data_IF_221248768402
#
_entry.id   IF_221248768402
#
_cell.length_a   1.000
_cell.length_b   1.000
_cell.length_c   1.000
_cell.angle_alpha   90.00
_cell.angle_beta   90.00
_cell.angle_gamma   90.00
#
_symmetry.space_group_name_H-M   'P 1'
#
loop_
_entity.id
_entity.type
_entity.pdbx_description
1 polymer ?
#
# COMPACT_ATOMS: atom_id res chain seq x y z
N UNK A 1 14.85 13.11 11.69
CA UNK A 1 13.12 13.30 12.06
C UNK A 1 13.12 14.22 11.43
N UNK A 2 12.03 14.59 10.23
CA UNK A 2 11.91 15.57 9.31
C UNK A 2 10.43 15.95 9.83
N UNK A 3 10.01 17.44 10.00
CA UNK A 3 8.67 17.92 10.18
C UNK A 3 8.39 18.68 8.56
N UNK A 4 7.28 19.00 7.83
CA UNK A 4 7.11 19.19 7.00
C UNK A 4 5.54 19.56 7.25
N UNK A 5 5.89 21.65 7.58
CA UNK A 5 4.65 22.47 7.20
C UNK A 5 3.72 22.82 5.83
N UNK A 6 2.96 22.09 5.51
CA UNK A 6 2.27 22.34 3.84
C UNK A 6 1.50 23.94 4.49
N UNK A 7 1.96 25.01 4.23
CA UNK A 7 1.42 26.72 4.30
C UNK A 7 0.57 26.72 2.63
N UNK A 8 -0.39 27.05 2.64
CA UNK A 8 -0.76 27.76 1.55
C UNK A 8 -1.18 26.14 0.56
N UNK A 9 -1.12 25.55 0.92
CA UNK A 9 -0.64 23.89 0.38
C UNK A 9 -1.91 23.74 -0.19
N UNK A 10 -1.72 22.92 -1.57
CA UNK A 10 -2.91 23.02 -2.66
C UNK A 10 -2.32 21.73 -3.30
N UNK A 11 -2.69 20.25 -3.55
CA UNK A 11 -2.46 19.22 -4.09
C UNK A 11 -2.61 19.76 -5.60
N UNK A 12 -3.83 20.24 -5.52
CA UNK A 12 -4.04 20.39 -7.30
C UNK A 12 -2.78 21.25 -8.28
N UNK A 13 -2.50 22.09 -6.92
CA UNK A 13 -1.79 23.62 -7.22
C UNK A 13 -0.04 22.78 -7.39
N UNK A 14 0.43 22.23 -6.50
CA UNK A 14 1.26 21.62 -6.59
C UNK A 14 1.69 20.24 -8.16
N UNK A 15 0.33 19.54 -8.22
CA UNK A 15 0.41 18.90 -9.63
C UNK A 15 0.65 20.31 -10.94
N UNK A 16 -0.35 21.18 -11.26
CA UNK A 16 -0.21 21.98 -11.94
C UNK A 16 1.61 22.90 -11.66
N UNK A 17 2.31 23.17 -11.02
CA UNK A 17 3.70 23.65 -10.75
C UNK A 17 4.52 22.52 -11.20
N UNK A 18 4.06 20.67 -10.81
CA UNK A 18 4.67 19.66 -11.30
C UNK A 18 5.40 19.54 -12.31
N UNK A 19 3.97 19.86 -13.38
CA UNK A 19 3.95 19.53 -14.58
C UNK A 19 4.53 21.36 -15.82
N UNK A 20 4.20 21.77 -14.83
CA UNK A 20 4.83 23.53 -15.68
C UNK A 20 6.66 23.12 -15.23
N UNK A 21 6.89 22.77 -14.27
CA UNK A 21 8.68 22.33 -14.13
C UNK A 21 8.64 21.37 -15.03
N UNK A 22 8.14 20.04 -15.18
CA UNK A 22 8.59 19.01 -16.38
C UNK A 22 8.68 19.86 -17.67
N UNK A 23 7.90 20.43 -17.97
CA UNK A 23 7.83 21.04 -19.72
C UNK A 23 8.89 21.92 -19.49
N UNK A 24 9.28 22.31 -18.71
CA UNK A 24 10.54 23.71 -18.58
C UNK A 24 11.78 22.62 -18.28
N UNK A 25 11.83 21.86 -17.82
CA UNK A 25 12.71 20.87 -17.68
C UNK A 25 13.32 20.40 -19.53
N UNK A 26 12.58 19.69 -19.86
CA UNK A 26 12.00 19.07 -21.19
C UNK A 26 12.72 20.24 -22.03
N UNK A 27 12.32 21.85 -21.94
CA UNK A 27 12.28 22.45 -23.34
C UNK A 27 14.27 23.11 -23.02
N UNK A 28 14.79 22.84 -22.09
CA UNK A 28 16.23 22.94 -21.66
C UNK A 28 17.10 21.78 -22.23
N UNK A 29 16.39 20.43 -22.41
CA UNK A 29 16.85 19.09 -22.44
C UNK A 29 16.50 18.55 -24.04
N UNK A 30 16.78 19.61 -24.64
CA UNK A 30 16.26 18.91 -26.23
C UNK A 30 14.76 19.06 -27.19
N UNK A 31 13.43 19.60 -25.98
CA UNK A 31 12.65 20.08 -26.72
C UNK A 31 11.48 18.93 -25.94
N UNK A 32 10.11 18.93 -26.35
CA UNK A 32 9.15 18.09 -25.71
C UNK A 32 8.91 16.70 -26.39
N UNK A 33 9.91 16.46 -27.59
CA UNK A 33 9.73 14.99 -28.90
C UNK A 33 10.86 14.15 -27.15
N UNK A 34 11.42 14.33 -26.33
CA UNK A 34 12.16 13.64 -25.74
C UNK A 34 11.72 13.63 -24.40
N UNK A 35 10.52 14.37 -23.67
CA UNK A 35 10.43 14.39 -22.89
C UNK A 35 9.64 12.80 -22.42
N UNK A 36 9.87 12.11 -21.47
CA UNK A 36 9.34 10.67 -21.05
C UNK A 36 8.25 11.38 -19.80
N UNK A 37 7.55 10.71 -19.83
CA UNK A 37 6.78 11.04 -18.77
C UNK A 37 6.06 9.69 -17.67
N UNK A 38 6.48 9.94 -16.77
CA UNK A 38 6.19 8.60 -16.25
C UNK A 38 5.72 8.87 -14.26
N UNK A 39 5.44 8.19 -13.41
CA UNK A 39 5.24 7.93 -12.28
C UNK A 39 6.76 8.89 -11.26
N UNK A 40 7.55 8.17 -11.60
CA UNK A 40 9.20 8.55 -11.19
C UNK A 40 9.19 10.42 -11.34
N UNK A 41 9.25 10.80 -13.03
CA UNK A 41 9.47 12.31 -13.30
C UNK A 41 8.59 13.29 -12.64
N UNK A 42 7.14 13.02 -12.62
CA UNK A 42 6.01 13.47 -12.26
C UNK A 42 6.62 14.28 -10.27
N UNK A 43 7.29 12.77 -9.95
CA UNK A 43 7.15 12.67 -8.32
C UNK A 43 8.62 13.25 -8.31
N UNK A 44 9.85 13.50 -9.53
CA UNK A 44 10.69 14.45 -9.03
C UNK A 44 10.51 16.00 -9.29
N UNK A 45 9.18 16.47 -9.73
CA UNK A 45 8.69 17.54 -9.50
C UNK A 45 7.65 18.19 -8.99
N UNK A 46 7.59 17.33 -7.84
CA UNK A 46 6.20 17.58 -7.02
C UNK A 46 7.46 18.32 -6.01
N UNK A 47 6.77 18.88 -4.73
CA UNK A 47 7.03 20.12 -3.04
C UNK A 47 8.01 19.23 -2.67
N UNK A 48 7.41 17.68 -3.08
CA UNK A 48 7.95 16.68 -1.71
C UNK A 48 8.80 15.78 -2.14
N UNK A 49 8.79 16.01 -3.25
CA UNK A 49 9.96 15.42 -4.50
C UNK A 49 11.49 14.87 -3.32
N UNK A 50 12.00 14.91 -2.30
CA UNK A 50 12.38 14.76 -1.29
C UNK A 50 11.99 14.02 -0.12
N UNK A 51 10.92 13.60 0.17
CA UNK A 51 9.85 13.19 1.31
C UNK A 51 9.82 11.45 0.74
N UNK A 52 9.51 10.40 1.56
CA UNK A 52 8.53 9.12 0.79
C UNK A 52 7.06 9.59 0.96
N UNK A 53 6.36 8.87 0.46
CA UNK A 53 4.72 8.61 0.61
C UNK A 53 4.79 8.46 1.80
N UNK A 54 3.70 9.27 2.65
CA UNK A 54 2.76 9.23 3.75
C UNK A 54 2.59 7.41 3.44
N UNK A 55 3.45 6.68 4.93
CA UNK A 55 2.26 5.12 5.45
C UNK A 55 0.78 5.51 5.54
N UNK A 56 0.65 6.65 6.54
CA UNK A 56 -0.49 6.82 7.10
C UNK A 56 -1.06 8.10 7.52
N UNK A 57 -2.08 8.81 6.97
CA UNK A 57 -2.69 9.73 7.34
C UNK A 57 -3.80 9.72 8.59
N UNK A 58 -3.46 11.05 9.32
CA UNK A 58 -4.43 10.98 10.45
C UNK A 58 -5.53 12.54 10.62
N UNK A 59 -6.37 12.20 10.16
CA UNK A 59 -7.89 12.90 9.89
C UNK A 59 -8.61 13.47 11.14
N UNK A 60 -8.65 14.39 11.74
CA UNK A 60 -9.30 15.09 12.81
C UNK A 60 -10.95 15.11 12.58
N UNK A 61 -11.94 15.35 13.93
CA UNK A 61 -13.02 15.98 13.03
C UNK A 61 -13.86 15.35 12.52
N UNK A 62 -13.66 13.48 12.23
CA UNK A 62 -14.83 12.95 11.74
C UNK A 62 -15.08 13.08 10.18
N UNK A 63 -13.93 14.11 9.53
CA UNK A 63 -14.65 14.60 8.45
C UNK A 63 -13.53 13.36 7.37
N UNK A 64 -14.34 12.61 6.75
CA UNK A 64 -14.30 11.87 5.53
C UNK A 64 -13.75 12.37 4.32
N UNK A 65 -13.08 12.92 4.11
CA UNK A 65 -12.62 13.67 2.74
C UNK A 65 -10.86 13.91 2.86
N UNK A 66 -10.25 14.50 1.70
CA UNK A 66 -9.05 14.64 1.61
C UNK A 66 -8.69 16.25 1.98
N UNK A 67 -9.82 16.65 1.20
CA UNK A 67 -9.65 18.50 1.48
C UNK A 67 -8.15 18.94 0.56
N UNK A 68 -8.44 17.92 -0.68
CA UNK A 68 -7.05 18.71 -1.53
C UNK A 68 -5.83 18.91 -0.83
N UNK A 69 -5.29 17.61 -0.23
CA UNK A 69 -4.60 17.34 0.66
C UNK A 69 -3.40 16.31 -0.22
N UNK A 70 -2.37 16.63 -0.31
CA UNK A 70 -1.33 15.07 -0.72
C UNK A 70 -1.77 14.14 -1.70
N UNK A 71 -2.52 14.28 -2.95
CA UNK A 71 -3.77 13.93 -3.46
C UNK A 71 -2.53 12.98 -4.23
N UNK A 72 -1.44 12.71 -4.81
CA UNK A 72 -0.75 12.21 -5.43
C UNK A 72 0.12 11.11 -4.47
N UNK A 73 0.13 11.78 -3.47
CA UNK A 73 1.45 11.14 -2.55
C UNK A 73 1.22 10.20 -1.59
N UNK A 74 -0.61 10.37 -1.45
CA UNK A 74 -1.36 9.17 -0.44
C UNK A 74 -2.60 8.34 -1.27
N UNK A 75 -2.19 8.04 -2.55
CA UNK A 75 -1.93 6.94 -3.61
C UNK A 75 -2.16 5.46 -2.63
N UNK A 76 -1.46 5.15 -1.86
CA UNK A 76 -1.41 3.81 -1.02
C UNK A 76 -1.35 4.39 0.41
N UNK A 77 -1.68 5.83 0.61
CA UNK A 77 -1.89 5.90 2.41
C UNK A 77 -2.89 5.46 3.32
N UNK A 78 -2.58 4.53 4.12
CA UNK A 78 -3.69 4.21 5.22
C UNK A 78 -4.12 5.37 5.84
N UNK A 79 -5.86 5.76 5.49
CA UNK A 79 -6.60 7.02 5.82
C UNK A 79 -7.07 6.42 7.18
N UNK A 80 -6.19 7.64 8.44
CA UNK A 80 -7.10 7.00 9.51
C UNK A 80 -7.93 8.64 9.71
N UNK A 81 -9.19 8.14 10.04
CA UNK A 81 -10.27 9.24 10.49
C UNK A 81 -10.70 9.36 11.77
N UNK A 82 -10.76 10.08 12.72
CA UNK A 82 -11.13 10.10 14.28
C UNK A 82 -11.97 11.28 14.54
N UNK A 83 -13.02 11.33 15.15
CA UNK A 83 -13.82 12.52 15.55
C UNK A 83 -13.75 13.44 16.28
N UNK A 84 -12.05 12.99 16.79
CA UNK A 84 -11.39 13.64 18.11
C UNK A 84 -11.19 15.40 17.46
N UNK A 85 -11.14 16.45 18.05
CA UNK A 85 -11.10 17.73 17.20
C UNK A 85 -9.38 18.09 17.71
N UNK A 86 -9.03 18.83 16.48
CA UNK A 86 -8.14 18.70 16.22
C UNK A 86 -7.08 19.55 17.75
N UNK A 87 -7.46 20.88 18.35
CA UNK A 87 -7.16 21.47 19.78
C UNK A 87 -7.29 20.23 20.51
N UNK A 88 -8.24 18.87 20.94
CA UNK A 88 -8.01 18.23 21.95
C UNK A 88 -7.21 17.20 21.17
N UNK A 89 -6.63 16.86 20.42
CA UNK A 89 -5.56 16.05 19.64
C UNK A 89 -4.77 15.80 20.49
N UNK A 90 -4.09 14.42 21.06
CA UNK A 90 -3.19 14.20 22.02
C UNK A 90 -2.35 12.86 21.79
N UNK A 91 -1.09 12.65 22.25
CA UNK A 91 0.16 11.78 22.02
C UNK A 91 -1.26 10.13 21.94
N UNK A 92 -2.04 10.39 23.00
CA UNK A 92 -2.42 8.88 22.74
C UNK A 92 -3.37 8.36 21.72
N UNK A 93 -3.96 9.27 21.06
CA UNK A 93 -4.71 9.33 19.88
C UNK A 93 -3.71 9.51 18.44
N UNK A 94 -2.55 9.60 18.55
CA UNK A 94 -1.44 9.34 17.75
C UNK A 94 -1.38 7.65 17.47
N UNK A 95 -1.24 7.70 19.10
CA UNK A 95 -0.54 5.83 19.54
C UNK A 95 -2.03 4.89 18.89
N UNK A 96 -3.53 5.47 19.20
CA UNK A 96 -4.45 4.93 18.84
C UNK A 96 -4.05 4.61 17.03
N UNK A 97 -4.36 5.85 16.05
CA UNK A 97 -3.83 5.84 14.94
C UNK A 97 -2.82 4.81 13.74
N UNK A 98 -1.52 4.96 14.71
CA UNK A 98 -0.66 4.00 14.73
C UNK A 98 -0.96 2.52 14.32
N UNK A 99 -1.75 2.52 15.74
CA UNK A 99 -2.19 0.77 16.61
C UNK A 99 -3.18 0.55 15.62
N UNK A 100 -4.15 1.32 14.89
CA UNK A 100 -5.11 0.73 13.59
C UNK A 100 -4.59 0.99 12.27
N UNK A 101 -3.44 1.48 11.52
CA UNK A 101 -2.11 0.94 10.75
C UNK A 101 -1.86 -0.54 10.96
N UNK A 102 -1.27 -0.63 12.22
CA UNK A 102 -0.61 -1.79 12.13
C UNK A 102 -1.61 -3.12 12.02
N UNK A 103 -3.11 -3.15 12.49
CA UNK A 103 -3.37 -4.13 12.57
C UNK A 103 -4.21 -4.34 10.63
N UNK A 104 -3.69 -3.56 9.67
CA UNK A 104 -4.36 -3.81 8.58
C UNK A 104 -3.39 -4.63 7.47
N UNK A 105 -4.08 -5.69 7.39
CA UNK A 105 -2.99 -6.67 6.08
C UNK A 105 -2.56 -5.80 5.13
N UNK A 106 -1.15 -5.30 5.05
CA UNK A 106 -0.78 -5.29 3.76
C UNK A 106 -1.10 -6.32 2.13
N UNK A 107 -1.88 -6.10 1.99
CA UNK A 107 -2.42 -6.50 0.45
C UNK A 107 -1.28 -6.17 -0.99
N UNK A 108 -0.21 -6.31 -0.36
CA UNK A 108 0.83 -6.20 -1.73
C UNK A 108 0.42 -7.25 -2.39
N UNK A 109 -0.33 -7.08 -3.49
CA UNK A 109 -0.56 -7.70 -4.79
C UNK A 109 -0.19 -8.97 -4.69
N UNK A 110 -1.80 -9.96 -3.74
CA UNK A 110 -1.71 -10.99 -3.50
C UNK A 110 -0.63 -12.39 -3.54
N UNK A 111 0.08 -12.81 -2.35
CA UNK A 111 0.41 -14.27 -2.35
C UNK A 111 -0.09 -14.32 -0.55
N UNK A 112 -1.14 -14.22 0.00
CA UNK A 112 -1.49 -15.31 1.22
C UNK A 112 -1.14 -16.40 0.26
N UNK A 113 -0.31 -17.24 0.64
CA UNK A 113 -0.20 -18.77 0.43
C UNK A 113 -1.36 -19.22 1.43
N UNK A 114 -3.00 -19.40 1.24
CA UNK A 114 -3.87 -20.03 2.15
C UNK A 114 -3.36 -21.61 2.24
N UNK A 115 -2.77 -22.04 3.33
CA UNK A 115 -2.57 -23.54 3.64
C UNK A 115 -3.62 -24.26 3.63
N UNK A 116 -3.98 -24.64 2.02
CA UNK A 116 -5.08 -25.32 2.35
C UNK A 116 -5.05 -26.99 3.12
N UNK A 117 -5.60 -27.50 4.21
CA UNK A 117 -5.57 -28.61 4.64
C UNK A 117 -5.37 -29.95 3.79
N UNK A 118 -4.44 -30.36 3.98
CA UNK A 118 -3.80 -32.01 2.94
C UNK A 118 -5.23 -32.84 3.23
N UNK A 119 -6.40 -32.82 2.42
CA UNK A 119 -7.25 -34.30 2.57
C UNK A 119 -6.24 -35.45 2.33
N UNK A 120 -5.75 -36.19 3.48
CA UNK A 120 -5.49 -37.46 3.68
C UNK A 120 -7.03 -38.23 2.55
N UNK A 121 -6.61 -38.86 1.00
CA UNK A 121 -7.85 -39.40 0.90
C UNK A 121 -7.27 -40.87 1.07
N UNK A 122 -8.22 -41.59 1.83
CA UNK A 122 -8.50 -43.07 2.15
C UNK A 122 -8.23 -43.92 1.18
N UNK A 123 -7.45 -45.00 1.79
CA UNK A 123 -7.00 -46.81 1.03
C UNK A 123 -8.38 -46.91 0.62
N UNK A 124 -8.46 -47.58 -0.67
CA UNK A 124 -9.53 -48.63 -1.06
C UNK A 124 -8.53 -49.82 -1.38
N UNK A 125 -9.17 -51.02 -0.96
CA UNK A 125 -8.60 -51.97 -1.53
C UNK A 125 -9.30 -53.00 -2.52
N UNK A 126 -8.47 -53.66 -3.45
CA UNK A 126 -8.52 -53.97 -4.58
C UNK A 126 -7.69 -55.92 -4.38
N UNK A 127 -8.57 -56.64 -4.29
CA UNK A 127 -7.66 -57.93 -4.37
C UNK A 127 -7.12 -58.62 -5.86
N UNK A 128 -6.23 -58.90 -5.64
CA UNK A 128 -6.08 -60.91 -5.41
C UNK A 128 -4.81 -61.65 -5.85
N UNK A 129 -4.45 -62.18 -5.44
CA UNK A 129 -4.41 -64.02 -5.84
C UNK A 129 -3.55 -65.07 -5.01
N UNK A 130 -3.23 -65.88 -5.33
CA UNK A 130 -3.49 -66.51 -3.98
C UNK A 130 -2.16 -67.66 -3.90
N UNK A 131 -2.08 -68.27 -2.24
CA UNK A 131 -1.55 -69.52 -2.02
C UNK A 131 -1.15 -70.37 -1.14
N UNK A 132 -2.22 -71.44 -1.11
CA UNK A 132 -2.20 -72.29 -0.31
C UNK A 132 -0.88 -73.28 -0.59
N UNK A 133 -0.54 -73.34 0.68
CA UNK A 133 0.12 -74.27 1.09
C UNK A 133 0.40 -74.64 2.74
N UNK A 134 -0.93 -76.39 2.85
CA UNK A 134 -0.71 -77.26 3.61
C UNK A 134 -0.97 -78.30 3.39
N UNK A 135 -0.64 -79.97 3.24
CA UNK A 135 -0.96 -80.71 3.66
C UNK A 135 -0.57 -82.21 3.03
N UNK A 136 0.08 -82.74 3.09
CA UNK A 136 1.34 -83.25 4.37
C UNK A 136 2.12 -84.86 3.93
N UNK A 137 2.82 -85.56 4.29
CA UNK A 137 3.55 -86.94 4.26
C UNK A 137 3.92 -87.43 3.15
N UNK A 138 4.96 -87.96 3.00
CA UNK A 138 6.00 -88.29 4.33
C UNK A 138 7.31 -88.45 3.83
#
# INVERSE_FOLDING_TARGET
MVLTLALNYSARSELVDAFQSLVHAAARNGGLEHLQVDEDSISQHLYTRHLPDPDLVIRTSGEMRLSNFLLWQLAYAEIYVTPTLWPDFRGVHLLEGVAEYQKRERRYGGLSQDHAPTQSHGVEPSRSHPHAAKTARN
#
